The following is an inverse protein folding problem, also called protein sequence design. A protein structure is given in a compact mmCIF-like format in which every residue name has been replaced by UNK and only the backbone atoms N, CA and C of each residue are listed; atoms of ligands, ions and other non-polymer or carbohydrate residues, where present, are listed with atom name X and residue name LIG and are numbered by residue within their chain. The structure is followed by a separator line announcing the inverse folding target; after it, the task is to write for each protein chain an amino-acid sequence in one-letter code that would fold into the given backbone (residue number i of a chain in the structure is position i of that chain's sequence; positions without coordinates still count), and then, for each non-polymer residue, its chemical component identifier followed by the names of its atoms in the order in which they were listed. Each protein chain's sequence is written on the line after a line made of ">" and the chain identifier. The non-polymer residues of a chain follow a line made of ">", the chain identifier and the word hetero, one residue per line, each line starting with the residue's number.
data_IF_705208701313
#
_entry.id   IF_705208701313
#
_cell.length_a   1.000
_cell.length_b   1.000
_cell.length_c   1.000
_cell.angle_alpha   90.00
_cell.angle_beta   90.00
_cell.angle_gamma   90.00
#
_symmetry.space_group_name_H-M   'P 1'
#
loop_
_entity.id
_entity.type
_entity.pdbx_description
1 polymer ?
#
# COMPACT_ATOMS: atom_id res chain seq x y z
N UNK A 1 2.63 -12.94 15.29
CA UNK A 1 3.20 -13.55 14.25
C UNK A 1 2.28 -12.96 12.97
N UNK A 2 2.50 -12.02 12.06
CA UNK A 2 1.92 -11.81 11.17
C UNK A 2 1.04 -12.26 10.33
N UNK A 3 -0.37 -11.79 10.89
CA UNK A 3 -2.04 -12.21 10.88
C UNK A 3 -1.80 -12.58 8.84
N UNK A 4 -0.79 -11.72 7.91
CA UNK A 4 -0.78 -12.08 6.35
C UNK A 4 0.02 -13.08 6.23
N UNK A 5 0.85 -13.83 7.01
CA UNK A 5 1.76 -14.74 6.37
C UNK A 5 1.05 -16.19 6.79
N UNK A 6 -0.01 -16.12 7.82
CA UNK A 6 -1.32 -17.32 7.83
C UNK A 6 -2.13 -17.47 6.30
N UNK A 7 -2.54 -16.31 6.03
CA UNK A 7 -3.07 -16.36 4.69
C UNK A 7 -2.97 -16.15 3.36
N UNK A 8 -1.43 -16.01 3.24
CA UNK A 8 -0.55 -16.25 1.77
C UNK A 8 0.26 -17.11 2.06
N UNK A 9 0.40 -18.28 3.16
CA UNK A 9 1.40 -18.70 3.75
C UNK A 9 2.85 -18.10 3.70
N UNK A 10 3.69 -18.68 4.42
CA UNK A 10 5.45 -18.60 4.34
C UNK A 10 5.95 -18.59 3.57
N UNK A 11 5.85 -19.35 2.52
CA UNK A 11 6.76 -19.23 1.44
C UNK A 11 6.43 -17.98 0.59
N UNK A 12 5.06 -17.58 0.27
CA UNK A 12 4.96 -16.38 -0.44
C UNK A 12 4.87 -15.17 0.27
N UNK A 13 5.21 -14.87 1.46
CA UNK A 13 5.28 -13.82 2.20
C UNK A 13 6.75 -13.49 2.38
N UNK A 14 7.76 -14.70 2.52
CA UNK A 14 9.72 -14.48 2.76
C UNK A 14 9.05 -13.90 0.65
N UNK A 15 9.07 -14.23 -0.08
CA UNK A 15 9.47 -14.20 -1.40
C UNK A 15 8.78 -12.89 -1.94
N UNK A 16 7.86 -12.34 -1.34
CA UNK A 16 7.40 -10.89 -1.27
C UNK A 16 8.30 -9.96 -0.47
N UNK A 17 8.46 -9.95 0.89
CA UNK A 17 8.94 -9.37 2.06
C UNK A 17 10.15 -9.49 2.22
N UNK A 18 10.53 -10.42 2.06
CA UNK A 18 12.24 -10.77 2.55
C UNK A 18 13.33 -9.88 1.96
N UNK A 19 13.47 -9.14 1.35
CA UNK A 19 13.94 -8.45 0.45
C UNK A 19 14.03 -7.18 0.44
N UNK A 20 13.17 -6.39 1.79
CA UNK A 20 13.06 -5.14 1.52
C UNK A 20 12.77 -5.19 3.47
N UNK A 21 13.62 -4.66 4.34
CA UNK A 21 13.15 -4.43 5.84
C UNK A 21 11.99 -3.38 5.67
N UNK A 22 11.55 -2.60 5.00
CA UNK A 22 10.22 -1.55 5.02
C UNK A 22 9.38 -2.20 4.90
N UNK A 23 9.47 -3.05 3.79
CA UNK A 23 8.08 -3.93 3.41
C UNK A 23 7.74 -4.89 4.81
N UNK A 24 8.42 -5.33 5.61
CA UNK A 24 8.55 -5.68 7.02
C UNK A 24 7.57 -5.11 8.11
N UNK A 25 8.60 -4.16 8.12
CA UNK A 25 8.06 -2.62 9.17
C UNK A 25 6.77 -2.20 9.07
N UNK A 26 6.24 -2.31 7.25
CA UNK A 26 4.87 -1.94 7.30
C UNK A 26 3.68 -3.05 7.08
N UNK A 27 4.37 -4.31 6.74
CA UNK A 27 3.32 -5.03 7.08
C UNK A 27 3.11 -5.28 8.64
N UNK A 28 4.10 -5.23 9.64
CA UNK A 28 3.81 -5.74 11.17
C UNK A 28 2.50 -4.52 11.20
N UNK A 29 3.31 -3.08 10.91
CA UNK A 29 2.59 -2.24 11.35
C UNK A 29 0.47 -1.84 10.96
N UNK A 30 0.68 -2.23 10.01
CA UNK A 30 -1.09 -2.23 8.75
C UNK A 30 -1.39 -3.43 9.24
N UNK A 31 -0.41 -4.97 8.94
CA UNK A 31 -1.39 -6.26 9.03
C UNK A 31 -1.12 -6.99 10.17
N UNK A 32 -1.85 -5.97 11.63
CA UNK A 32 -2.32 -6.65 12.64
C UNK A 32 -3.39 -7.44 13.07
N UNK A 33 -4.37 -7.19 11.89
CA UNK A 33 -5.81 -7.78 11.98
C UNK A 33 -6.12 -8.74 10.87
N UNK A 34 -6.93 -9.69 10.34
CA UNK A 34 -7.35 -10.46 9.57
C UNK A 34 -8.57 -9.35 8.97
N UNK A 35 -9.12 -8.47 9.03
CA UNK A 35 -9.85 -7.73 8.43
C UNK A 35 -8.96 -6.59 7.28
N UNK A 36 -8.14 -6.01 8.00
CA UNK A 36 -6.78 -5.27 7.20
C UNK A 36 -6.51 -6.17 6.30
N UNK A 37 -6.06 -7.33 6.78
CA UNK A 37 -5.07 -8.53 5.87
C UNK A 37 -5.93 -8.81 4.58
N UNK A 38 -7.43 -8.96 5.16
CA UNK A 38 -8.38 -9.14 3.85
C UNK A 38 -9.02 -8.49 2.64
N UNK A 39 -9.09 -7.20 3.33
CA UNK A 39 -9.08 -5.95 2.40
C UNK A 39 -8.31 -5.36 1.69
N UNK A 40 -6.71 -5.92 1.74
CA UNK A 40 -5.00 -5.68 1.04
C UNK A 40 -5.50 -6.64 0.44
N UNK A 41 -6.04 -8.06 0.80
CA UNK A 41 -5.79 -9.04 -0.46
C UNK A 41 -6.52 -8.93 -1.68
N UNK A 42 -8.26 -8.83 -0.83
CA UNK A 42 -9.28 -8.85 -1.87
C UNK A 42 -8.80 -7.67 -2.90
N UNK A 43 -8.64 -6.06 -2.27
CA UNK A 43 -7.69 -4.85 -3.64
C UNK A 43 -6.98 -5.59 -4.30
N UNK A 44 -6.05 -6.20 -4.16
CA UNK A 44 -4.82 -7.18 -4.70
C UNK A 44 -5.66 -7.45 -6.06
N UNK A 45 -5.93 -8.66 -5.38
CA UNK A 45 -6.92 -10.04 -6.29
C UNK A 45 -7.32 -9.24 -7.61
N UNK A 46 -8.24 -7.87 -7.01
CA UNK A 46 -8.91 -7.06 -8.08
C UNK A 46 -8.17 -6.27 -9.00
N UNK A 47 -7.00 -5.99 -8.81
CA UNK A 47 -6.18 -5.15 -9.10
C UNK A 47 -5.12 -6.16 -10.39
N UNK A 48 -4.39 -5.63 -11.55
CA UNK A 48 -3.55 -6.26 -12.58
C UNK A 48 -2.07 -5.87 -11.27
N UNK A 49 -2.37 -5.76 -10.27
CA UNK A 49 -0.88 -4.97 -9.57
C UNK A 49 -0.55 -6.48 -8.03
N UNK A 50 1.03 -6.86 -8.78
CA UNK A 50 1.23 -7.76 -7.06
C UNK A 50 1.01 -7.28 -6.27
N UNK A 51 1.12 -8.14 -4.65
CA UNK A 51 1.14 -7.42 -3.54
C UNK A 51 2.18 -6.97 -3.21
N UNK A 52 3.25 -7.54 -4.00
CA UNK A 52 4.70 -6.49 -3.84
C UNK A 52 4.76 -4.82 -3.83
N UNK A 53 4.26 -5.02 -5.54
CA UNK A 53 3.75 -3.29 -6.32
C UNK A 53 2.41 -2.54 -5.24
N UNK A 54 1.71 -3.18 -4.41
CA UNK A 54 0.91 -2.58 -3.48
C UNK A 54 1.18 -2.35 -2.42
N UNK A 55 2.13 -3.13 -1.55
CA UNK A 55 3.06 -2.11 -0.67
C UNK A 55 4.02 -1.62 -0.56
N UNK A 56 4.74 -1.87 -1.72
CA UNK A 56 5.61 -0.23 -2.08
C UNK A 56 4.91 0.88 -2.71
N UNK A 57 3.62 0.67 -3.16
CA UNK A 57 2.44 1.63 -3.18
C UNK A 57 2.37 2.63 -1.58
N UNK A 58 1.52 1.72 -0.65
CA UNK A 58 1.64 1.89 0.42
C UNK A 58 2.90 2.78 1.30
N UNK A 59 4.18 2.36 1.10
CA UNK A 59 5.38 2.83 1.74
C UNK A 59 5.86 4.08 1.20
N UNK A 60 5.39 4.15 0.24
CA UNK A 60 5.17 5.64 -1.12
C UNK A 60 4.62 6.74 0.09
N UNK A 61 3.17 6.49 0.14
CA UNK A 61 2.33 7.06 0.87
C UNK A 61 2.71 7.24 2.29
N UNK A 62 3.10 6.49 3.12
CA UNK A 62 3.04 6.54 4.27
C UNK A 62 4.36 7.84 4.20
N UNK A 63 5.44 7.46 3.05
CA UNK A 63 6.89 8.07 3.31
C UNK A 63 6.46 9.54 2.89
N UNK A 64 5.60 10.02 1.72
CA UNK A 64 4.94 11.26 1.32
C UNK A 64 4.27 12.24 2.35
N UNK A 65 3.45 11.38 4.19
CA UNK A 65 2.91 11.39 4.82
C UNK A 65 3.61 12.31 5.86
N UNK A 66 4.51 11.22 6.28
CA UNK A 66 5.42 11.43 7.19
C UNK A 66 6.42 12.93 6.91
N UNK A 67 6.83 12.98 5.71
CA UNK A 67 7.47 13.93 5.56
C UNK A 67 6.88 15.33 5.41
N UNK A 68 5.73 15.41 5.70
CA UNK A 68 4.51 16.21 5.60
C UNK A 68 4.16 16.63 6.79
N UNK A 69 4.15 15.62 7.90
CA UNK A 69 3.80 15.62 8.98
C UNK A 69 2.31 14.92 9.23
N UNK A 70 2.07 14.46 8.17
CA UNK A 70 0.69 13.93 8.26
C UNK A 70 0.37 12.39 8.42
N UNK A 71 -0.87 12.07 8.78
CA UNK A 71 -1.24 10.75 9.01
C UNK A 71 -2.67 10.34 8.49
N UNK A 72 -2.38 9.24 7.90
CA UNK A 72 -4.02 8.73 7.30
C UNK A 72 -4.05 7.24 7.87
N UNK A 73 -5.42 6.78 7.85
CA UNK A 73 -5.77 5.72 8.70
C UNK A 73 -5.01 4.36 7.69
N UNK A 74 -5.49 3.41 7.89
CA UNK A 74 -4.99 1.82 6.88
C UNK A 74 -6.18 2.08 6.01
N UNK A 75 -7.58 2.32 6.02
CA UNK A 75 -8.43 2.48 5.03
C UNK A 75 -8.69 3.27 3.95
N UNK A 76 -8.11 4.46 4.54
CA UNK A 76 -8.03 6.16 3.87
C UNK A 76 -6.47 5.44 2.47
N UNK A 77 -5.51 5.27 3.17
CA UNK A 77 -4.50 4.79 2.39
C UNK A 77 -4.79 3.80 1.26
N UNK A 78 -5.67 2.33 1.72
CA UNK A 78 -6.79 1.32 0.81
C UNK A 78 -6.90 2.37 -0.46
N UNK A 79 -7.93 2.70 0.29
CA UNK A 79 -8.56 3.54 -0.87
C UNK A 79 -8.25 4.81 -1.72
N UNK A 80 -7.19 4.79 -1.31
CA UNK A 80 -6.24 5.95 -1.99
C UNK A 80 -5.82 5.52 -3.73
N UNK A 81 -4.76 3.95 -2.81
CA UNK A 81 -3.60 3.25 -3.88
C UNK A 81 -4.82 2.27 -4.69
N UNK A 82 -6.07 2.15 -4.36
CA UNK A 82 -6.96 1.14 -5.16
C UNK A 82 -7.48 2.19 -5.86
N UNK A 83 -7.42 3.19 -6.12
CA UNK A 83 -8.10 4.71 -7.17
C UNK A 83 -6.92 4.78 -7.79
N UNK A 84 -5.64 5.09 -7.07
CA UNK A 84 -4.06 5.16 -7.90
C UNK A 84 -4.14 4.21 -8.81
N UNK A 85 -4.48 2.56 -8.63
CA UNK A 85 -4.51 1.44 -9.39
C UNK A 85 -5.74 1.28 -10.51
N UNK A 86 -7.40 2.11 -10.20
CA UNK A 86 -7.88 2.26 -11.49
C UNK A 86 -7.43 3.10 -12.52
N UNK A 87 -7.09 4.35 -11.59
CA UNK A 87 -6.07 5.46 -12.68
C UNK A 87 -5.20 4.77 -13.67
N UNK A 88 -4.43 3.73 -12.71
CA UNK A 88 -3.21 3.19 -13.75
C UNK A 88 -3.72 2.60 -14.94
N UNK A 89 -4.76 1.49 -14.64
CA UNK A 89 -5.43 1.29 -15.67
C UNK A 89 -6.16 1.30 -16.82
N UNK A 90 -6.56 2.62 -16.62
CA UNK A 90 -7.85 3.40 -17.17
C UNK A 90 -6.60 4.47 -18.12
N UNK A 91 -5.32 4.32 -18.05
CA UNK A 91 -4.46 5.51 -19.00
C UNK A 91 -3.09 5.73 -18.61
N UNK A 92 -2.11 4.90 -18.07
CA UNK A 92 -0.73 5.42 -17.25
C UNK A 92 0.22 4.57 -18.28
N UNK A 93 1.58 5.21 -18.74
CA UNK A 93 2.29 4.47 -19.59
C UNK A 93 3.28 4.79 -18.41
N UNK A 94 3.06 4.22 -16.97
CA UNK A 94 4.03 3.72 -16.45
C UNK A 94 3.75 2.94 -15.77
N UNK A 95 5.17 1.94 -15.17
CA UNK A 95 5.38 0.60 -15.32
C UNK A 95 5.24 0.09 -13.74
N UNK A 96 4.94 0.71 -12.86
CA UNK A 96 4.82 0.51 -11.98
C UNK A 96 3.26 1.13 -10.96
N UNK A 97 3.00 0.59 -9.66
CA UNK A 97 1.94 0.98 -8.94
C UNK A 97 2.27 2.73 -8.05
N UNK A 98 3.46 2.00 -7.56
CA UNK A 98 4.13 3.12 -6.56
C UNK A 98 4.64 4.68 -7.82
N UNK A 99 4.86 4.61 -8.45
CA UNK A 99 4.91 5.52 -9.38
C UNK A 99 3.79 6.09 -9.87
N UNK A 100 2.28 5.61 -10.32
CA UNK A 100 1.59 6.25 -10.26
C UNK A 100 1.15 6.55 -9.05
N UNK A 101 0.86 6.23 -7.43
CA UNK A 101 1.03 7.03 -6.12
C UNK A 101 1.83 7.86 -6.03
N UNK A 102 2.87 8.02 -6.49
CA UNK A 102 3.90 9.20 -6.32
C UNK A 102 3.63 10.48 -7.00
N UNK A 103 3.18 10.00 -8.25
CA UNK A 103 2.87 11.34 -9.21
C UNK A 103 1.11 11.71 -9.05
N UNK A 104 0.37 10.72 -8.78
CA UNK A 104 -1.08 11.31 -7.97
C UNK A 104 -0.81 12.44 -6.76
N UNK A 105 0.01 11.70 -5.46
CA UNK A 105 0.30 12.39 -4.57
C UNK A 105 1.29 13.94 -5.04
N UNK A 106 1.40 14.22 -5.91
CA UNK A 106 2.43 15.62 -6.29
C UNK A 106 1.09 15.98 -6.73
N UNK A 107 0.50 16.13 -7.98
CA UNK A 107 -0.71 16.94 -8.80
C UNK A 107 -1.75 17.16 -7.56
N UNK A 108 -1.98 16.21 -6.51
CA UNK A 108 -3.58 16.11 -6.24
C UNK A 108 -3.26 16.11 -4.65
N UNK A 109 -2.32 15.63 -3.81
CA UNK A 109 -2.27 14.96 -2.35
C UNK A 109 -2.67 14.02 -1.93
N UNK A 110 -3.24 14.39 -0.81
CA UNK A 110 -3.64 13.48 0.14
C UNK A 110 -5.08 13.96 0.96
N UNK A 111 -5.93 13.85 0.17
CA UNK A 111 -7.44 14.32 0.52
C UNK A 111 -7.58 14.28 2.16
N UNK A 112 -7.59 12.52 2.43
CA UNK A 112 -8.39 12.51 4.28
C UNK A 112 -7.12 12.20 4.72
N UNK A 113 -6.03 13.05 4.59
CA UNK A 113 -4.65 12.91 5.76
C UNK A 113 -4.73 14.12 6.86
N UNK A 114 -4.34 14.08 7.96
CA UNK A 114 -4.72 14.83 9.21
C UNK A 114 -3.51 15.08 9.54
N UNK A 115 -2.84 16.59 10.17
CA UNK A 115 -1.57 16.55 10.87
C UNK A 115 -1.48 15.66 12.19
N UNK A 116 0.01 15.54 12.07
CA UNK A 116 0.63 14.50 13.30
C UNK A 116 0.65 15.69 14.70
N UNK A 117 -0.72 15.67 15.11
CA UNK A 117 -0.55 16.72 16.52
C UNK A 117 0.34 16.07 17.57
#
# INVERSE_FOLDING_TARGET
>A
MIVLMKEIGRDKFLEQFADSPARLAWAEAYLSDRESVRALVDAVDESPYSLRQWVDAFIVVGQWLDARGLRASFQDQLGYVSCACEAAGAGANLTTLSGVVTEMLDDYGFESAVEQS
#
